data_IF_835908401789
#
_entry.id   IF_835908401789
#
_cell.length_a   1.000
_cell.length_b   1.000
_cell.length_c   1.000
_cell.angle_alpha   90.00
_cell.angle_beta   90.00
_cell.angle_gamma   90.00
#
_symmetry.space_group_name_H-M   'P 1'
#
loop_
_entity.id
_entity.type
_entity.pdbx_description
1 polymer ?
#
# COMPACT_ATOMS: atom_id res chain seq x y z
N UNK A 1 -42.73 -14.04 6.33
CA UNK A 1 -41.94 -13.38 7.54
C UNK A 1 -40.69 -13.95 7.71
N UNK A 2 -39.42 -13.63 7.11
CA UNK A 2 -38.32 -14.32 7.19
C UNK A 2 -38.16 -14.07 9.11
N UNK A 3 -37.29 -15.25 9.74
CA UNK A 3 -36.65 -15.03 11.56
C UNK A 3 -35.51 -14.19 10.78
N UNK A 4 -35.63 -13.25 11.53
CA UNK A 4 -34.40 -11.87 11.74
C UNK A 4 -34.10 -12.53 12.71
N UNK A 5 -32.93 -13.54 13.02
CA UNK A 5 -32.45 -13.91 14.24
C UNK A 5 -31.80 -12.82 15.13
N UNK A 6 -32.65 -12.47 16.33
CA UNK A 6 -31.98 -11.36 16.70
C UNK A 6 -30.59 -11.80 17.53
N UNK A 7 -30.10 -10.98 16.81
CA UNK A 7 -28.26 -11.18 16.87
C UNK A 7 -28.15 -10.22 18.30
N UNK A 8 -28.05 -11.38 19.67
CA UNK A 8 -27.45 -10.82 20.78
C UNK A 8 -26.48 -9.84 21.21
N UNK A 9 -25.94 -8.88 21.75
CA UNK A 9 -25.38 -8.35 22.37
C UNK A 9 -24.26 -9.11 22.77
N UNK A 10 -22.68 -9.26 22.31
CA UNK A 10 -21.83 -10.05 22.70
C UNK A 10 -21.49 -9.53 23.93
N UNK A 11 -21.08 -11.03 24.73
CA UNK A 11 -20.06 -10.58 26.55
C UNK A 11 -18.92 -10.11 26.29
N UNK A 12 -18.34 -10.00 25.45
CA UNK A 12 -16.64 -9.16 25.20
C UNK A 12 -16.32 -9.51 23.66
N UNK A 13 -15.52 -8.43 23.54
CA UNK A 13 -14.71 -8.01 22.42
C UNK A 13 -14.17 -9.21 21.13
N UNK A 14 -15.27 -8.93 20.47
CA UNK A 14 -14.94 -10.36 19.21
C UNK A 14 -13.88 -9.89 18.20
N UNK A 15 -12.88 -10.09 18.97
CA UNK A 15 -11.01 -9.52 18.39
C UNK A 15 -10.80 -10.35 16.73
N UNK A 16 -11.52 -11.59 16.66
CA UNK A 16 -11.27 -12.48 15.26
C UNK A 16 -12.11 -12.11 14.25
N UNK A 17 -13.63 -11.69 14.87
CA UNK A 17 -14.50 -11.08 13.80
C UNK A 17 -13.94 -10.00 13.66
N UNK A 18 -13.31 -9.48 14.14
CA UNK A 18 -12.80 -7.80 13.94
C UNK A 18 -11.59 -7.62 12.49
N UNK A 19 -10.89 -8.39 12.83
CA UNK A 19 -9.54 -8.91 12.18
C UNK A 19 -10.09 -9.50 10.53
N UNK A 20 -11.42 -10.35 10.53
CA UNK A 20 -11.87 -10.76 9.41
C UNK A 20 -12.47 -9.83 8.93
N UNK A 21 -13.32 -9.02 9.20
CA UNK A 21 -14.20 -8.38 8.49
C UNK A 21 -12.65 -6.73 7.87
N UNK A 22 -11.93 -6.43 9.20
CA UNK A 22 -11.05 -5.47 8.82
C UNK A 22 -10.35 -6.25 7.39
N UNK A 23 -9.95 -7.49 7.29
CA UNK A 23 -8.90 -8.17 6.28
C UNK A 23 -10.13 -7.73 5.02
N UNK A 24 -11.41 -8.31 5.34
CA UNK A 24 -12.28 -8.63 3.92
C UNK A 24 -12.13 -7.08 3.16
N UNK A 25 -12.75 -5.74 4.01
CA UNK A 25 -12.38 -4.80 3.44
C UNK A 25 -11.20 -4.62 2.93
N UNK A 26 -10.13 -4.11 3.66
CA UNK A 26 -8.95 -3.98 3.09
C UNK A 26 -8.67 -4.67 1.41
N UNK A 27 -9.06 -5.82 1.16
CA UNK A 27 -9.46 -6.77 0.23
C UNK A 27 -9.74 -6.05 -0.88
N UNK A 28 -11.51 -6.12 -0.48
CA UNK A 28 -12.27 -5.70 -1.25
C UNK A 28 -12.69 -4.03 -2.04
N UNK A 29 -11.58 -2.92 -1.12
CA UNK A 29 -11.18 -2.01 -1.18
C UNK A 29 -10.31 -1.61 -1.70
N UNK A 30 -8.89 -2.69 -2.55
CA UNK A 30 -8.07 -2.21 -2.69
C UNK A 30 -7.09 -1.79 -2.15
N UNK A 31 -6.64 -1.85 -0.93
CA UNK A 31 -6.09 -1.11 0.10
C UNK A 31 -4.83 -2.27 0.32
N UNK A 32 -4.08 -1.45 -0.59
CA UNK A 32 -2.36 -2.21 -0.40
C UNK A 32 -1.43 -1.54 0.27
N UNK A 33 -1.80 -0.62 0.74
CA UNK A 33 -0.71 0.34 0.89
C UNK A 33 -1.01 1.30 2.51
N UNK A 34 -0.40 1.84 3.28
CA UNK A 34 -0.35 2.92 4.17
C UNK A 34 0.41 4.39 3.43
N UNK A 35 -0.20 5.27 3.86
CA UNK A 35 -2.11 5.71 4.78
C UNK A 35 -3.04 5.06 4.41
N UNK A 36 -4.30 4.07 4.64
CA UNK A 36 -5.57 3.84 4.20
C UNK A 36 -6.28 5.26 3.25
N UNK A 37 -6.14 4.52 2.34
CA UNK A 37 -7.17 5.68 1.05
C UNK A 37 -8.66 5.39 1.70
N UNK A 38 -9.22 6.59 2.00
CA UNK A 38 -10.36 6.22 2.53
C UNK A 38 -11.48 6.37 1.54
N UNK A 39 -10.84 6.95 0.01
CA UNK A 39 -12.29 7.33 -0.98
C UNK A 39 -12.07 5.71 -1.63
N UNK A 40 -11.16 4.86 -1.84
CA UNK A 40 -11.24 3.72 -2.24
C UNK A 40 -12.51 3.15 -1.47
N UNK A 41 -12.15 3.19 -0.18
CA UNK A 41 -13.33 2.57 0.81
C UNK A 41 -14.76 3.41 0.65
N UNK A 42 -14.86 4.12 0.23
CA UNK A 42 -16.19 5.29 0.27
C UNK A 42 -16.80 4.47 -1.17
N UNK A 43 -15.62 4.59 -2.32
CA UNK A 43 -16.17 4.02 -3.42
C UNK A 43 -16.88 2.41 -3.28
N UNK A 44 -16.02 1.54 -2.35
CA UNK A 44 -16.14 0.20 -2.47
C UNK A 44 -17.91 -0.03 -1.31
N UNK A 45 -17.80 0.55 -0.16
CA UNK A 45 -19.13 0.39 0.68
C UNK A 45 -20.50 1.66 0.06
N UNK A 46 -20.44 2.64 -0.82
CA UNK A 46 -21.65 2.71 -1.83
C UNK A 46 -22.02 2.31 -2.66
N UNK A 47 -21.34 0.97 -3.02
CA UNK A 47 -21.50 -0.15 -4.16
C UNK A 47 -21.87 -1.35 -3.67
N UNK A 48 -21.47 -1.34 -2.80
CA UNK A 48 -21.79 -2.93 -1.92
C UNK A 48 -22.45 -2.87 -1.08
N UNK A 49 -22.65 -1.70 -0.07
CA UNK A 49 -23.15 -2.12 1.88
C UNK A 49 -24.17 -0.82 1.50
N UNK A 50 -24.68 -0.10 0.63
CA UNK A 50 -25.70 0.72 0.60
C UNK A 50 -25.24 1.44 1.64
N UNK A 51 -23.96 2.04 2.40
CA UNK A 51 -23.95 3.12 3.25
C UNK A 51 -23.09 4.28 2.24
N UNK A 52 -23.60 5.77 2.88
CA UNK A 52 -23.08 6.80 2.28
C UNK A 52 -22.42 7.50 3.36
N UNK A 53 -21.46 8.06 3.13
CA UNK A 53 -21.24 9.22 4.00
C UNK A 53 -21.39 10.61 3.76
N UNK A 54 -21.84 11.46 4.73
CA UNK A 54 -22.53 12.86 4.37
C UNK A 54 -21.64 13.73 5.06
N UNK A 55 -21.00 14.57 4.60
CA UNK A 55 -20.93 15.76 5.74
C UNK A 55 -21.63 16.23 6.47
N UNK A 56 -21.08 16.82 7.35
CA UNK A 56 -22.29 18.10 8.55
C UNK A 56 -22.48 18.91 7.41
N UNK A 57 -21.28 19.85 6.96
CA UNK A 57 -21.93 20.81 6.08
C UNK A 57 -22.66 20.70 4.87
N UNK A 58 -22.68 19.14 3.89
CA UNK A 58 -23.75 19.38 3.45
C UNK A 58 -25.05 19.11 3.72
N UNK A 59 -25.25 18.41 5.12
CA UNK A 59 -26.51 17.88 5.50
C UNK A 59 -26.96 19.35 5.93
N UNK A 60 -26.54 20.93 6.81
CA UNK A 60 -26.62 21.50 7.42
C UNK A 60 -27.32 22.11 6.15
N UNK A 61 -26.21 22.84 4.95
CA UNK A 61 -26.52 23.25 3.72
C UNK A 61 -27.96 23.07 3.31
N UNK A 62 -28.35 21.52 3.24
CA UNK A 62 -30.19 20.93 2.69
C UNK A 62 -30.67 21.42 3.52
N UNK A 63 -30.53 21.37 5.01
CA UNK A 63 -31.40 21.92 6.10
C UNK A 63 -31.77 23.33 6.65
N UNK A 64 -30.70 24.11 5.90
CA UNK A 64 -30.41 25.10 6.52
C UNK A 64 -30.65 25.01 8.19
N UNK A 65 -29.66 24.46 8.50
CA UNK A 65 -29.23 24.31 10.13
C UNK A 65 -27.73 24.73 10.28
N UNK A 66 -27.81 25.78 11.41
CA UNK A 66 -26.63 25.93 12.13
C UNK A 66 -25.75 24.89 13.07
N UNK A 67 -24.43 25.06 12.76
CA UNK A 67 -23.72 23.81 13.47
C UNK A 67 -23.87 23.61 15.18
N UNK A 68 -24.70 24.49 16.31
CA UNK A 68 -25.37 23.98 16.98
C UNK A 68 -26.46 22.98 16.70
N UNK A 69 -27.06 23.21 15.97
CA UNK A 69 -28.86 22.37 15.36
C UNK A 69 -27.82 21.75 14.76
N UNK A 70 -27.31 20.89 13.76
CA UNK A 70 -26.10 19.76 13.08
C UNK A 70 -25.83 18.81 14.35
N UNK A 71 -24.83 19.69 15.13
CA UNK A 71 -24.57 18.94 16.49
C UNK A 71 -25.54 17.79 17.57
N UNK A 72 -26.85 18.72 17.73
CA UNK A 72 -27.75 18.36 18.24
C UNK A 72 -28.65 17.27 17.71
N UNK A 73 -29.08 17.26 16.45
CA UNK A 73 -29.45 16.50 15.51
C UNK A 73 -28.51 15.24 15.11
N UNK A 74 -27.32 15.25 15.14
CA UNK A 74 -26.09 14.28 15.50
C UNK A 74 -25.78 13.51 16.83
N UNK A 75 -26.19 14.43 17.84
CA UNK A 75 -26.08 13.90 19.56
C UNK A 75 -24.42 13.61 19.26
N UNK A 76 -23.66 14.47 18.66
CA UNK A 76 -21.92 13.85 18.13
C UNK A 76 -21.79 15.44 17.82
N UNK A 77 -20.56 15.46 18.15
CA UNK A 77 -19.53 16.76 17.65
C UNK A 77 -18.88 16.23 16.27
N UNK A 78 -18.75 15.05 16.44
CA UNK A 78 -17.97 14.20 15.30
C UNK A 78 -18.08 13.94 14.65
N UNK A 79 -18.94 13.03 14.43
CA UNK A 79 -20.25 12.10 13.59
C UNK A 79 -21.06 10.99 14.25
N UNK A 80 -22.11 10.16 13.52
CA UNK A 80 -23.25 9.69 14.20
C UNK A 80 -23.05 8.56 12.53
N UNK A 81 -24.03 7.58 12.98
CA UNK A 81 -24.86 6.42 11.63
C UNK A 81 -26.15 6.13 12.07
N UNK A 82 -26.83 6.80 10.67
CA UNK A 82 -28.29 6.45 10.75
C UNK A 82 -28.34 4.95 9.81
N UNK A 83 -29.09 4.08 10.41
CA UNK A 83 -29.71 2.55 9.76
C UNK A 83 -31.26 3.16 9.20
N UNK A 84 -31.33 2.91 7.81
CA UNK A 84 -33.02 3.14 7.38
C UNK A 84 -33.61 1.42 7.27
N UNK A 85 -33.95 0.60 8.34
CA UNK A 85 -34.59 -0.60 7.70
C UNK A 85 -35.45 -0.68 6.73
N UNK A 86 -36.25 0.42 6.32
CA UNK A 86 -36.75 0.55 4.94
C UNK A 86 -36.16 0.48 3.93
N UNK A 87 -34.72 0.42 3.72
CA UNK A 87 -34.22 0.73 2.42
C UNK A 87 -33.03 -0.40 2.93
N UNK A 88 -32.54 -0.20 3.97
CA UNK A 88 -31.68 -1.49 4.38
C UNK A 88 -30.51 -0.88 4.45
N UNK A 89 -30.37 0.57 4.32
CA UNK A 89 -29.22 1.55 3.78
C UNK A 89 -28.52 2.21 5.26
N UNK A 90 -27.42 2.64 5.28
CA UNK A 90 -26.59 3.20 6.39
C UNK A 90 -26.06 4.75 5.46
N UNK A 91 -26.26 5.92 6.57
CA UNK A 91 -25.69 6.98 6.49
C UNK A 91 -24.81 7.56 7.64
N UNK A 92 -23.45 7.44 6.96
CA UNK A 92 -22.40 7.54 8.18
C UNK A 92 -22.44 9.05 7.92
N UNK A 93 -23.25 10.19 9.24
CA UNK A 93 -22.54 11.78 9.19
C UNK A 93 -21.19 11.50 9.93
N UNK A 94 -20.64 12.60 9.17
CA UNK A 94 -19.52 13.26 10.22
C UNK A 94 -19.16 14.73 9.84
N UNK A 95 -18.20 14.69 10.81
CA UNK A 95 -17.96 16.71 11.16
C UNK A 95 -16.76 17.20 10.31
N UNK A 96 -17.37 17.87 8.87
CA UNK A 96 -16.06 18.64 7.80
C UNK A 96 -16.10 19.82 8.03
N UNK A 97 -16.53 20.77 9.39
CA UNK A 97 -16.47 22.00 9.39
C UNK A 97 -14.86 22.44 9.52
N UNK A 98 -14.03 22.08 10.18
CA UNK A 98 -13.09 21.84 10.68
C UNK A 98 -12.01 20.88 10.01
N UNK A 99 -11.49 21.88 8.71
CA UNK A 99 -10.82 21.08 7.71
C UNK A 99 -9.32 20.36 8.42
N UNK A 100 -8.71 21.45 9.36
CA UNK A 100 -7.42 20.95 9.95
C UNK A 100 -7.39 19.65 10.69
N UNK A 101 -8.46 18.79 10.46
CA UNK A 101 -8.68 17.79 12.04
C UNK A 101 -8.63 16.77 10.55
N UNK A 102 -8.61 16.74 9.42
CA UNK A 102 -8.35 15.65 8.68
C UNK A 102 -8.21 13.91 9.06
N UNK A 103 -7.26 14.12 10.12
CA UNK A 103 -7.23 12.90 10.81
C UNK A 103 -8.32 12.20 11.50
N UNK A 104 -9.03 13.10 12.22
CA UNK A 104 -9.76 12.88 13.04
C UNK A 104 -10.72 12.74 11.99
N UNK A 105 -11.41 13.08 11.15
CA UNK A 105 -12.21 12.93 10.08
C UNK A 105 -12.42 11.22 9.81
N UNK A 106 -11.29 11.02 9.31
CA UNK A 106 -10.84 9.88 8.84
C UNK A 106 -11.01 8.85 10.11
N UNK A 107 -10.29 8.81 11.26
CA UNK A 107 -10.81 8.26 12.12
C UNK A 107 -12.34 8.37 12.89
N UNK A 108 -13.36 9.02 12.59
CA UNK A 108 -14.76 9.09 12.51
C UNK A 108 -15.41 8.35 11.69
N UNK A 109 -15.14 8.02 10.69
CA UNK A 109 -15.34 7.40 9.54
C UNK A 109 -15.22 6.20 9.54
N UNK A 110 -14.06 5.85 9.89
CA UNK A 110 -14.27 4.61 10.24
C UNK A 110 -14.52 3.75 11.35
N UNK A 111 -14.70 4.68 12.65
CA UNK A 111 -15.63 4.29 14.14
C UNK A 111 -17.01 4.03 13.67
N UNK A 112 -17.47 4.83 12.47
CA UNK A 112 -18.76 4.66 12.50
C UNK A 112 -19.07 3.82 11.52
N UNK A 113 -18.23 3.51 10.18
CA UNK A 113 -18.04 2.18 9.30
C UNK A 113 -17.88 1.13 10.36
N UNK A 114 -16.89 0.97 11.48
CA UNK A 114 -16.76 -0.43 12.15
C UNK A 114 -18.35 -0.94 13.13
N UNK A 115 -18.84 0.41 13.56
CA UNK A 115 -20.94 -0.16 14.04
C UNK A 115 -21.49 -0.69 12.65
N UNK A 116 -21.26 0.01 11.52
CA UNK A 116 -22.06 -0.49 10.50
C UNK A 116 -21.73 -2.19 9.98
N UNK A 117 -20.22 -2.03 9.70
CA UNK A 117 -19.65 -3.12 9.22
C UNK A 117 -20.07 -4.74 10.74
N UNK A 118 -20.02 -4.21 12.12
CA UNK A 118 -19.99 -5.56 12.90
C UNK A 118 -21.28 -5.77 12.92
N UNK A 119 -22.71 -4.88 12.70
CA UNK A 119 -24.37 -5.05 12.77
C UNK A 119 -24.74 -4.40 13.95
N UNK A 120 -23.74 -2.96 14.60
CA UNK A 120 -24.22 -2.89 15.57
C UNK A 120 -25.88 -2.10 15.72
N UNK A 121 -26.11 -1.54 14.72
CA UNK A 121 -27.46 -1.28 14.59
C UNK A 121 -28.53 -2.29 14.33
N UNK A 122 -28.36 -3.64 13.86
CA UNK A 122 -29.19 -4.53 13.84
C UNK A 122 -29.48 -5.17 14.86
N UNK A 123 -28.64 -5.38 16.18
CA UNK A 123 -28.81 -5.60 17.10
C UNK A 123 -30.07 -5.34 18.10
N UNK A 124 -30.25 -4.15 17.99
CA UNK A 124 -31.33 -3.90 18.42
C UNK A 124 -32.77 -3.18 17.79
N UNK A 125 -34.04 -3.68 18.07
CA UNK A 125 -34.75 -2.96 17.57
C UNK A 125 -34.82 -1.57 17.47
N UNK A 126 -33.84 -0.56 16.67
CA UNK A 126 -33.96 0.84 16.54
C UNK A 126 -32.51 1.01 15.91
N UNK A 127 -32.93 1.70 15.03
CA UNK A 127 -32.29 3.00 14.03
C UNK A 127 -30.85 3.29 14.39
N UNK A 128 -30.60 3.89 15.67
CA UNK A 128 -29.36 4.40 16.05
C UNK A 128 -28.93 3.46 17.21
N UNK A 129 -27.60 3.50 17.72
CA UNK A 129 -27.18 2.75 19.06
C UNK A 129 -27.52 4.03 19.77
N UNK A 130 -28.58 4.04 20.70
CA UNK A 130 -28.91 5.04 21.66
C UNK A 130 -27.95 4.85 22.99
N UNK A 131 -27.22 5.35 23.67
CA UNK A 131 -26.86 5.31 24.76
C UNK A 131 -27.89 4.65 26.38
N UNK A 132 -29.19 5.06 26.27
CA UNK A 132 -30.45 5.24 27.06
C UNK A 132 -30.83 4.26 27.02
N UNK A 133 -30.44 3.15 26.09
CA UNK A 133 -31.78 1.28 26.52
C UNK A 133 -30.60 -0.08 26.70
N UNK A 134 -29.59 0.74 26.39
CA UNK A 134 -28.00 0.01 26.43
C UNK A 134 -27.52 -0.24 28.58
N UNK A 135 -27.07 -1.09 28.61
CA UNK A 135 -26.32 -1.07 29.81
C UNK A 135 -25.05 -0.74 29.45
N UNK A 136 -24.21 0.28 30.69
CA UNK A 136 -22.88 0.90 30.16
C UNK A 136 -22.22 -0.39 29.74
N UNK A 137 -21.98 -1.92 30.47
CA UNK A 137 -21.01 -2.38 29.42
C UNK A 137 -21.39 -2.82 28.68
N UNK A 138 -22.48 -3.04 27.83
CA UNK A 138 -22.67 -3.41 26.62
C UNK A 138 -22.56 -2.70 25.43
N UNK A 139 -23.18 -0.79 26.15
CA UNK A 139 -22.55 -0.28 24.91
C UNK A 139 -20.77 -0.14 24.61
N UNK A 140 -20.39 0.40 25.82
CA UNK A 140 -18.83 0.29 26.21
C UNK A 140 -18.36 -1.23 25.23
N UNK A 141 -18.76 -2.42 25.07
CA UNK A 141 -18.35 -3.49 24.40
C UNK A 141 -18.31 -2.79 22.77
N UNK A 142 -19.67 -2.58 22.50
CA UNK A 142 -19.91 -2.00 21.41
C UNK A 142 -18.98 -0.93 20.41
N UNK A 143 -18.54 -0.10 21.42
CA UNK A 143 -17.59 0.94 21.03
C UNK A 143 -16.41 0.95 21.15
N UNK A 144 -15.56 -0.22 22.04
CA UNK A 144 -14.75 -0.77 21.83
C UNK A 144 -14.34 -1.77 20.56
N UNK A 145 -15.49 -2.61 20.28
CA UNK A 145 -15.42 -3.05 18.92
C UNK A 145 -14.99 -2.01 17.42
N UNK A 146 -15.54 -0.89 17.57
CA UNK A 146 -15.72 -0.17 16.77
C UNK A 146 -14.38 0.52 16.64
N UNK A 147 -13.74 1.15 17.79
CA UNK A 147 -12.75 1.76 18.09
C UNK A 147 -11.38 0.57 17.92
N UNK A 148 -11.18 -0.59 18.02
CA UNK A 148 -10.23 -1.79 17.40
C UNK A 148 -10.90 -1.91 16.36
N UNK A 149 -12.04 -2.14 15.52
CA UNK A 149 -12.10 -1.74 14.15
C UNK A 149 -11.38 -0.29 13.20
N UNK A 150 -11.52 0.65 13.73
CA UNK A 150 -11.21 1.73 13.05
C UNK A 150 -9.23 1.80 13.58
N UNK A 151 -8.85 1.26 14.43
CA UNK A 151 -7.31 1.39 14.99
C UNK A 151 -6.80 0.27 13.61
N UNK A 152 -7.46 -1.18 13.74
CA UNK A 152 -6.96 -2.31 12.77
C UNK A 152 -6.95 -1.99 11.18
N UNK A 153 -8.23 -0.93 10.88
CA UNK A 153 -8.14 -0.34 9.53
C UNK A 153 -6.66 0.02 9.36
N UNK A 154 -6.48 1.30 10.27
CA UNK A 154 -5.23 2.51 9.64
C UNK A 154 -4.21 2.11 10.12
N UNK A 155 -4.12 1.28 11.18
CA UNK A 155 -2.84 1.08 11.85
C UNK A 155 -2.58 -0.46 11.96
N UNK A 156 -2.44 -1.62 11.15
CA UNK A 156 -3.04 -3.14 11.58
C UNK A 156 -1.35 -3.34 12.17
N UNK A 157 -1.46 -4.10 13.43
CA UNK A 157 -0.17 -4.26 14.12
C UNK A 157 0.73 -5.02 13.24
N UNK A 158 0.08 -5.64 12.54
CA UNK A 158 0.97 -6.78 11.96
C UNK A 158 1.98 -5.81 10.76
N UNK A 159 1.37 -5.22 10.21
CA UNK A 159 2.04 -4.04 9.28
C UNK A 159 3.01 -3.07 10.19
N UNK A 160 2.81 -2.82 11.38
CA UNK A 160 3.45 -2.38 12.06
C UNK A 160 4.94 -3.02 12.18
N UNK A 161 4.43 -4.38 12.48
CA UNK A 161 5.50 -5.37 13.00
C UNK A 161 6.70 -5.23 11.44
N UNK A 162 6.09 -5.65 10.39
CA UNK A 162 6.88 -5.50 9.31
C UNK A 162 7.49 -4.17 8.42
N UNK A 163 6.74 -3.01 9.22
CA UNK A 163 7.83 -1.56 9.16
C UNK A 163 8.56 -1.53 10.20
N UNK A 164 8.60 -2.54 10.91
CA UNK A 164 9.65 -2.02 11.90
C UNK A 164 9.66 -0.69 12.76
N UNK A 165 8.26 -0.29 13.06
CA UNK A 165 8.03 0.90 13.53
C UNK A 165 8.67 0.99 14.67
N UNK A 166 9.30 1.69 15.28
CA UNK A 166 9.95 2.14 16.80
C UNK A 166 9.90 3.06 17.49
N UNK A 167 8.94 4.06 17.29
CA UNK A 167 7.98 5.74 17.65
C UNK A 167 6.77 5.52 17.17
N UNK A 168 5.95 5.87 18.22
CA UNK A 168 4.63 7.02 18.24
C UNK A 168 4.90 7.66 16.61
N UNK A 169 5.49 8.69 16.08
CA UNK A 169 6.30 9.32 15.55
C UNK A 169 6.16 8.23 14.09
N UNK A 170 7.19 7.09 13.81
CA UNK A 170 6.88 6.22 12.61
C UNK A 170 5.85 6.01 12.42
N UNK A 171 4.75 5.85 13.91
CA UNK A 171 2.91 5.29 12.88
C UNK A 171 2.09 6.88 12.54
N UNK A 172 2.54 7.51 13.21
CA UNK A 172 1.80 8.99 12.49
C UNK A 172 2.27 9.27 11.27
N UNK A 173 3.74 9.22 10.80
CA UNK A 173 4.35 9.50 9.55
C UNK A 173 3.70 8.51 8.88
N UNK A 174 3.23 7.11 8.91
CA UNK A 174 3.09 5.86 7.92
C UNK A 174 1.47 5.88 8.11
N UNK A 175 0.76 5.46 9.34
CA UNK A 175 -0.71 5.76 9.11
C UNK A 175 -1.40 7.26 8.93
N UNK A 176 -0.84 8.30 8.92
CA UNK A 176 -1.11 9.69 9.06
C UNK A 176 -2.64 10.02 10.04
N UNK A 177 -2.22 9.40 11.10
CA UNK A 177 -3.01 9.49 12.86
C UNK A 177 -2.46 10.71 13.23
N UNK A 178 -3.71 11.09 14.47
CA UNK A 178 -3.23 11.99 15.04
C UNK A 178 -1.97 11.82 16.14
N UNK A 179 -1.33 13.14 16.96
CA UNK A 179 0.08 12.21 17.73
C UNK A 179 -0.97 12.07 18.77
N UNK A 180 -1.70 12.25 19.13
CA UNK A 180 -2.34 11.35 20.11
C UNK A 180 -2.89 9.90 19.96
N UNK A 181 -3.35 9.69 18.92
CA UNK A 181 -3.64 8.61 18.12
C UNK A 181 -2.74 7.83 18.16
N UNK A 182 -1.46 8.33 17.43
CA UNK A 182 -0.42 7.40 17.47
C UNK A 182 0.48 7.17 18.73
N UNK A 183 0.25 7.77 19.79
CA UNK A 183 1.08 7.65 21.21
C UNK A 183 0.37 6.01 21.94
N UNK A 184 -1.18 6.33 21.34
CA UNK A 184 -2.06 5.02 22.02
C UNK A 184 -1.59 3.95 21.21
N UNK A 185 -1.43 3.95 19.97
CA UNK A 185 -1.57 2.69 19.09
C UNK A 185 -0.02 2.22 19.34
N UNK A 186 0.65 3.36 19.45
CA UNK A 186 2.26 2.46 19.65
C UNK A 186 1.94 1.72 21.26
N UNK A 187 1.43 2.02 21.82
CA UNK A 187 1.44 1.49 23.44
C UNK A 187 0.60 0.08 23.44
N UNK A 188 -0.21 0.19 22.37
CA UNK A 188 -1.44 -0.92 22.13
C UNK A 188 -0.11 -2.11 21.49
N UNK A 189 0.65 -1.80 20.19
CA UNK A 189 1.75 -2.41 19.23
C UNK A 189 2.35 -3.00 20.17
N UNK A 190 3.05 -2.38 21.08
CA UNK A 190 4.28 -2.36 22.17
C UNK A 190 3.46 -4.09 22.80
N UNK A 191 2.16 -3.58 23.61
CA UNK A 191 1.98 -4.94 24.43
C UNK A 191 0.96 -6.15 23.26
N UNK A 192 1.01 -5.85 22.13
CA UNK A 192 0.56 -6.65 20.89
C UNK A 192 1.84 -7.37 20.51
N UNK A 193 3.14 -7.01 20.46
CA UNK A 193 4.17 -7.54 20.03
C UNK A 193 4.82 -8.03 20.95
N UNK A 194 4.57 -7.84 22.24
CA UNK A 194 5.29 -8.81 23.53
C UNK A 194 4.35 -10.01 23.47
N UNK A 195 3.36 -10.29 23.07
CA UNK A 195 2.46 -11.67 23.08
C UNK A 195 2.55 -12.24 21.51
N UNK A 196 3.48 -11.80 20.60
CA UNK A 196 3.49 -12.56 19.55
C UNK A 196 2.53 -13.48 18.39
N UNK A 197 1.08 -13.54 18.72
CA UNK A 197 0.20 -13.89 18.51
C UNK A 197 -0.25 -13.84 16.97
N UNK A 198 -0.10 -14.50 16.20
CA UNK A 198 0.07 -14.66 14.39
C UNK A 198 -1.29 -15.12 14.18
N UNK A 199 -2.40 -14.50 13.81
CA UNK A 199 -3.22 -15.02 13.44
C UNK A 199 -3.72 -15.66 11.84
N UNK A 200 -4.68 -15.95 11.32
CA UNK A 200 -4.22 -16.28 9.85
C UNK A 200 -4.79 -15.03 8.91
N UNK A 201 -5.77 -14.49 9.67
CA UNK A 201 -6.02 -13.32 9.32
C UNK A 201 -4.55 -12.06 9.00
N UNK A 202 -3.79 -12.43 9.96
CA UNK A 202 -2.55 -11.41 10.09
C UNK A 202 -1.75 -11.56 8.45
N UNK A 203 -1.60 -12.69 8.59
CA UNK A 203 -1.05 -13.22 7.47
C UNK A 203 -1.47 -13.09 6.13
N UNK A 204 -2.74 -13.25 5.92
CA UNK A 204 -3.59 -12.49 4.71
C UNK A 204 -3.70 -10.94 4.62
N UNK A 205 -3.44 -10.34 5.79
CA UNK A 205 -2.82 -8.77 5.65
C UNK A 205 -1.97 -8.01 5.34
N UNK A 206 -0.99 -9.36 5.84
CA UNK A 206 0.91 -9.15 4.85
C UNK A 206 0.60 -9.36 3.70
N UNK A 207 0.00 -10.36 3.09
CA UNK A 207 0.19 -10.52 1.90
C UNK A 207 -0.15 -9.32 0.70
N UNK A 208 -1.75 -8.95 1.68
CA UNK A 208 -2.01 -7.59 0.39
C UNK A 208 -1.12 -6.75 0.37
N UNK A 209 -0.18 -5.93 1.54
CA UNK A 209 0.44 -5.07 1.62
C UNK A 209 2.10 -5.85 1.30
N UNK A 210 2.35 -7.19 0.86
CA UNK A 210 3.82 -7.06 0.64
C UNK A 210 4.34 -6.22 -0.20
N UNK A 211 4.19 -5.54 -1.54
CA UNK A 211 4.59 -4.87 -2.08
C UNK A 211 5.07 -3.63 -1.37
N UNK A 212 4.10 -2.81 -0.54
CA UNK A 212 3.80 -2.18 0.00
C UNK A 212 5.36 -2.05 1.30
N UNK A 213 5.39 -3.29 1.96
CA UNK A 213 6.36 -3.29 2.90
C UNK A 213 7.62 -3.40 2.29
N UNK A 214 7.94 -3.98 0.91
CA UNK A 214 9.29 -4.44 0.32
C UNK A 214 9.79 -3.17 -0.54
N UNK A 215 8.80 -2.43 -0.95
CA UNK A 215 9.23 -1.09 -1.95
C UNK A 215 10.32 -0.90 -1.30
N UNK A 216 11.55 -0.82 -2.19
CA UNK A 216 12.66 0.00 -1.83
C UNK A 216 12.80 0.99 -3.23
N UNK A 217 13.59 2.49 -2.56
CA UNK A 217 13.62 3.47 -3.36
C UNK A 217 15.49 3.05 -3.30
N UNK A 218 15.90 3.66 -4.27
CA UNK A 218 17.55 3.80 -4.16
C UNK A 218 18.04 5.43 -4.08
N UNK A 219 18.69 5.55 -3.28
CA UNK A 219 18.88 7.00 -2.75
C UNK A 219 19.76 7.69 -3.74
N UNK A 220 20.34 6.94 -4.78
CA UNK A 220 21.32 7.50 -5.88
C UNK A 220 20.85 7.79 -7.47
N UNK A 221 19.61 6.80 -7.55
CA UNK A 221 19.53 6.60 -9.03
C UNK A 221 17.87 6.71 -9.17
N UNK A 222 17.61 6.77 -7.51
CA UNK A 222 15.68 6.90 -7.45
C UNK A 222 14.72 5.66 -8.27
N UNK A 223 15.55 4.88 -8.65
CA UNK A 223 14.92 3.37 -8.96
C UNK A 223 14.29 3.22 -7.44
N UNK A 224 13.02 2.51 -7.67
CA UNK A 224 12.22 1.79 -7.06
C UNK A 224 11.97 0.33 -7.21
N UNK A 225 11.91 -0.82 -6.29
CA UNK A 225 12.12 -2.09 -6.93
C UNK A 225 11.27 -3.01 -5.65
N UNK A 226 11.04 -3.87 -5.88
CA UNK A 226 10.25 -5.10 -4.41
C UNK A 226 11.85 -5.66 -4.28
N UNK A 227 12.73 -5.48 -2.76
CA UNK A 227 13.57 -6.16 -2.49
C UNK A 227 12.79 -7.35 -1.45
N UNK A 228 13.76 -8.70 -1.30
CA UNK A 228 13.68 -9.50 -0.53
C UNK A 228 13.99 -9.10 0.87
N UNK A 229 14.48 -9.99 1.43
CA UNK A 229 15.04 -10.10 2.90
C UNK A 229 16.63 -9.92 2.36
N UNK A 230 17.40 -10.49 1.23
CA UNK A 230 18.50 -10.64 0.83
C UNK A 230 19.62 -9.64 0.23
N UNK A 231 18.44 -8.26 -0.13
CA UNK A 231 18.67 -7.48 -0.99
C UNK A 231 19.52 -6.38 -0.34
N UNK A 232 21.03 -6.26 -0.49
CA UNK A 232 21.65 -4.77 -0.10
C UNK A 232 21.55 -3.99 -1.15
N UNK A 233 21.57 -4.49 -2.40
CA UNK A 233 22.37 -3.44 -3.40
C UNK A 233 21.07 -2.97 -4.47
N UNK A 234 21.13 -1.89 -4.73
CA UNK A 234 20.20 -1.49 -6.24
C UNK A 234 20.84 -2.20 -7.48
N UNK A 235 19.75 -2.49 -8.17
CA UNK A 235 19.96 -3.69 -8.80
C UNK A 235 20.01 -2.72 -10.25
N UNK A 236 20.13 -1.37 -10.32
CA UNK A 236 20.68 -0.31 -11.10
C UNK A 236 21.86 0.34 -11.16
N UNK A 237 22.26 0.74 -10.22
CA UNK A 237 23.09 1.61 -9.96
C UNK A 237 24.40 1.04 -9.02
N UNK A 238 24.30 0.08 -8.47
CA UNK A 238 24.40 -0.98 -7.38
C UNK A 238 25.00 0.17 -6.00
N UNK A 239 23.86 1.20 -5.80
CA UNK A 239 24.18 1.92 -4.43
C UNK A 239 24.01 0.69 -3.39
N UNK A 240 24.32 0.35 -2.14
CA UNK A 240 23.61 0.01 -0.71
C UNK A 240 22.87 0.83 -0.22
N UNK A 241 22.65 2.20 -0.34
CA UNK A 241 21.64 3.19 0.68
C UNK A 241 20.26 3.04 -0.11
N UNK A 242 19.85 1.88 0.60
CA UNK A 242 18.10 2.00 0.09
C UNK A 242 17.13 2.47 1.16
N UNK A 243 15.93 3.05 0.62
CA UNK A 243 15.19 3.63 1.56
C UNK A 243 13.67 2.94 1.09
N UNK A 244 12.75 2.63 1.93
CA UNK A 244 11.33 2.05 1.84
C UNK A 244 10.85 3.88 1.39
N UNK A 245 9.89 3.23 0.30
CA UNK A 245 9.25 4.36 -0.12
C UNK A 245 9.33 3.76 -2.15
N UNK A 246 9.06 5.18 -2.75
CA UNK A 246 8.47 5.07 -4.10
C UNK A 246 9.46 6.12 -4.62
N UNK A 247 10.44 5.75 -5.43
CA UNK A 247 11.26 6.67 -6.30
C UNK A 247 10.52 6.61 -7.93
N UNK A 248 10.93 8.17 -8.20
CA UNK A 248 10.22 8.53 -9.25
C UNK A 248 11.02 8.15 -10.52
N UNK A 249 12.20 7.68 -10.09
CA UNK A 249 12.99 6.94 -11.94
C UNK A 249 12.12 5.66 -12.09
N UNK A 250 11.90 5.67 -13.05
CA UNK A 250 11.49 5.10 -13.89
C UNK A 250 12.79 4.32 -15.29
N UNK A 251 13.84 3.09 -15.28
CA UNK A 251 14.43 3.21 -16.09
C UNK A 251 13.38 1.78 -16.99
N UNK A 252 14.14 1.92 -18.48
CA UNK A 252 13.67 0.94 -19.61
C UNK A 252 14.04 -0.40 -19.46
N UNK A 253 12.80 -1.28 -19.60
CA UNK A 253 12.90 -2.94 -19.11
C UNK A 253 13.87 -2.97 -20.48
N UNK A 254 14.59 -3.87 -19.71
CA UNK A 254 15.91 -4.78 -20.29
C UNK A 254 15.75 -5.65 -21.59
N UNK A 255 16.73 -6.50 -21.51
CA UNK A 255 16.56 -8.03 -22.69
C UNK A 255 15.53 -8.62 -22.05
N UNK A 256 14.56 -8.72 -22.93
CA UNK A 256 13.09 -10.17 -22.40
C UNK A 256 13.78 -11.30 -21.68
N UNK A 257 13.68 -11.56 -20.51
CA UNK A 257 13.98 -13.14 -19.81
C UNK A 257 12.53 -14.03 -19.93
N UNK A 258 12.97 -15.15 -20.06
CA UNK A 258 12.48 -16.63 -19.35
C UNK A 258 12.79 -16.35 -17.91
N UNK A 259 11.49 -17.15 -16.80
CA UNK A 259 11.87 -17.36 -15.94
C UNK A 259 12.69 -17.85 -14.98
N UNK A 260 13.61 -18.75 -15.66
CA UNK A 260 15.48 -19.26 -15.40
C UNK A 260 16.31 -17.77 -15.29
N UNK A 261 16.34 -16.99 -16.41
CA UNK A 261 17.00 -15.77 -16.60
C UNK A 261 17.44 -15.71 -18.15
N UNK A 262 17.15 -16.63 -18.71
CA UNK A 262 17.64 -16.68 -20.30
C UNK A 262 16.98 -15.71 -20.99
N UNK A 263 17.71 -15.15 -22.14
CA UNK A 263 17.08 -14.15 -22.83
C UNK A 263 15.85 -14.91 -23.35
N UNK A 264 14.84 -13.89 -24.39
CA UNK A 264 14.07 -14.47 -25.35
C UNK A 264 14.07 -14.48 -26.88
N UNK A 265 15.31 -13.19 -26.74
CA UNK A 265 16.00 -13.20 -27.91
C UNK A 265 17.20 -12.72 -27.74
N UNK A 266 18.44 -13.13 -28.81
CA UNK A 266 19.41 -12.86 -28.23
C UNK A 266 19.94 -11.21 -28.71
N UNK A 267 20.64 -10.54 -27.21
CA UNK A 267 20.69 -9.12 -27.25
C UNK A 267 21.65 -8.26 -27.95
N UNK A 268 22.28 -9.24 -28.83
CA UNK A 268 23.28 -8.35 -30.07
C UNK A 268 22.52 -8.57 -31.72
N UNK A 269 21.56 -9.69 -31.81
CA UNK A 269 21.94 -10.31 -32.95
C UNK A 269 20.04 -10.35 -33.40
N UNK A 270 19.18 -10.13 -32.50
CA UNK A 270 18.07 -10.36 -32.05
C UNK A 270 17.82 -11.96 -32.81
N UNK A 271 18.67 -13.06 -32.96
CA UNK A 271 18.13 -14.35 -33.07
C UNK A 271 17.36 -14.40 -31.96
N UNK A 272 15.81 -15.33 -32.24
CA UNK A 272 14.40 -15.70 -31.39
C UNK A 272 14.44 -16.96 -31.31
N UNK A 273 15.67 -17.73 -32.00
CA UNK A 273 15.70 -19.00 -31.55
C UNK A 273 17.09 -19.13 -30.92
N UNK A 274 16.66 -19.13 -29.56
CA UNK A 274 17.31 -18.71 -28.49
C UNK A 274 16.94 -19.80 -27.22
N UNK A 275 15.71 -20.69 -27.98
CA UNK A 275 15.11 -21.31 -26.87
C UNK A 275 16.30 -22.70 -26.87
N UNK A 276 16.84 -23.17 -25.65
CA UNK A 276 17.66 -24.00 -24.79
C UNK A 276 18.05 -23.51 -23.85
N UNK A 277 18.85 -24.95 -22.91
CA UNK A 277 19.68 -24.38 -21.91
C UNK A 277 20.86 -24.34 -22.25
N UNK A 278 20.96 -23.51 -23.26
CA UNK A 278 22.61 -22.92 -23.78
C UNK A 278 22.86 -21.56 -23.27
N UNK A 279 24.02 -21.76 -22.95
CA UNK A 279 24.21 -20.01 -22.28
C UNK A 279 24.88 -18.94 -23.24
N UNK A 280 24.97 -19.69 -24.30
CA UNK A 280 25.43 -19.08 -25.44
C UNK A 280 24.40 -18.68 -27.16
N UNK A 281 24.78 -17.90 -27.82
CA UNK A 281 23.89 -18.04 -28.90
C UNK A 281 24.85 -18.48 -30.12
N UNK A 282 23.69 -19.52 -30.58
CA UNK A 282 24.78 -20.35 -31.84
C UNK A 282 24.40 -19.51 -33.05
N UNK A 283 23.99 -18.35 -33.17
CA UNK A 283 24.45 -17.46 -34.48
C UNK A 283 25.52 -16.54 -34.51
N UNK A 284 26.05 -15.49 -32.86
CA UNK A 284 27.01 -14.73 -32.57
C UNK A 284 27.16 -15.09 -31.54
N UNK A 285 27.47 -16.08 -30.94
CA UNK A 285 27.77 -16.88 -29.90
C UNK A 285 27.74 -15.73 -28.85
N UNK A 286 26.76 -14.73 -28.54
CA UNK A 286 26.67 -13.50 -27.34
C UNK A 286 26.10 -14.68 -26.00
N UNK A 287 26.72 -13.98 -24.80
CA UNK A 287 25.73 -15.01 -23.92
C UNK A 287 24.49 -14.38 -23.38
N UNK A 288 23.57 -15.37 -22.60
CA UNK A 288 22.17 -15.42 -22.83
C UNK A 288 21.33 -15.17 -21.69
N UNK A 289 22.32 -15.60 -20.63
CA UNK A 289 21.99 -15.53 -19.33
C UNK A 289 21.84 -14.57 -18.41
N UNK A 290 21.15 -13.80 -17.63
CA UNK A 290 21.07 -12.73 -17.05
C UNK A 290 21.13 -12.66 -15.30
N UNK A 291 22.68 -13.08 -15.18
CA UNK A 291 22.99 -13.05 -13.80
C UNK A 291 24.22 -12.49 -12.97
N UNK A 292 24.44 -12.90 -11.77
CA UNK A 292 25.53 -12.37 -10.86
C UNK A 292 26.93 -12.37 -12.09
N UNK A 293 27.68 -11.73 -12.15
CA UNK A 293 28.97 -12.29 -13.16
C UNK A 293 30.07 -12.85 -11.78
N UNK A 294 29.67 -12.73 -10.86
CA UNK A 294 31.35 -12.87 -9.82
C UNK A 294 31.98 -12.12 -9.87
N UNK A 295 33.40 -12.36 -9.04
CA UNK A 295 34.71 -11.79 -8.71
C UNK A 295 35.36 -12.52 -10.04
N UNK A 296 36.19 -11.42 -10.65
CA UNK A 296 36.82 -11.94 -11.32
C UNK A 296 38.40 -11.17 -11.43
N UNK A 297 39.29 -11.43 -11.58
CA UNK A 297 40.76 -11.04 -11.66
C UNK A 297 41.40 -11.71 -13.13
N UNK A 298 42.63 -11.15 -13.28
CA UNK A 298 42.85 -11.49 -14.42
C UNK A 298 44.53 -11.84 -13.88
N UNK A 299 44.54 -12.78 -15.09
CA UNK A 299 46.14 -13.64 -15.30
C UNK A 299 47.11 -13.14 -15.83
N UNK A 300 47.91 -14.19 -15.41
CA UNK A 300 49.54 -13.08 -16.79
C UNK A 300 48.95 -12.93 -17.41
N UNK A 301 48.62 -13.51 -18.17
CA UNK A 301 48.45 -12.95 -19.64
C UNK A 301 47.39 -12.00 -20.34
N UNK A 302 46.80 -11.54 -18.76
CA UNK A 302 45.80 -10.04 -18.75
C UNK A 302 43.84 -11.21 -19.29
N UNK A 303 44.30 -12.00 -19.05
CA UNK A 303 42.95 -12.87 -19.26
C UNK A 303 42.19 -12.71 -18.39
N UNK A 304 40.71 -12.27 -18.36
CA UNK A 304 39.92 -12.31 -17.12
C UNK A 304 39.65 -13.74 -16.48
N UNK A 305 39.15 -14.17 -15.58
CA UNK A 305 38.61 -15.38 -15.00
C UNK A 305 37.87 -15.17 -13.23
N UNK A 306 36.92 -16.03 -13.54
CA UNK A 306 36.31 -16.20 -12.18
C UNK A 306 36.93 -16.48 -11.15
N UNK A 307 37.12 -15.72 -10.07
CA UNK A 307 37.90 -15.92 -9.13
C UNK A 307 36.64 -16.49 -7.21
N UNK A 308 35.60 -16.04 -7.79
CA UNK A 308 34.53 -16.46 -6.94
C UNK A 308 33.11 -16.56 -7.74
N UNK A 309 32.59 -17.45 -8.05
CA UNK A 309 31.29 -17.87 -8.65
C UNK A 309 30.02 -16.92 -8.21
N UNK A 310 28.66 -15.71 -9.17
CA UNK A 310 27.85 -15.13 -8.80
C UNK A 310 27.16 -15.81 -7.51
N UNK A 311 26.15 -14.76 -7.30
CA UNK A 311 25.15 -15.15 -5.99
C UNK A 311 24.24 -16.31 -6.37
N UNK A 312 23.84 -17.08 -7.55
CA UNK A 312 22.84 -17.74 -8.13
C UNK A 312 21.62 -16.91 -7.64
N UNK A 313 21.62 -16.05 -8.00
CA UNK A 313 19.99 -14.98 -7.89
C UNK A 313 19.76 -14.72 -8.69
N UNK A 314 18.18 -14.53 -9.20
CA UNK A 314 17.45 -14.21 -10.58
C UNK A 314 17.44 -12.73 -10.42
N UNK A 315 17.85 -11.87 -11.47
CA UNK A 315 18.01 -11.00 -11.79
C UNK A 315 17.27 -10.20 -12.54
N UNK A 316 16.71 -9.00 -12.57
CA UNK A 316 15.91 -8.04 -13.63
C UNK A 316 16.35 -8.12 -15.32
N UNK A 317 15.51 -7.98 -15.96
CA UNK A 317 15.97 -7.81 -17.40
C UNK A 317 16.68 -6.39 -17.74
N UNK A 318 16.55 -5.74 -16.68
CA UNK A 318 17.52 -4.43 -16.44
C UNK A 318 18.37 -4.06 -15.71
N UNK A 319 18.77 -5.23 -14.82
CA UNK A 319 19.36 -5.46 -13.77
C UNK A 319 20.83 -4.90 -14.19
N UNK A 320 21.85 -3.97 -13.81
CA UNK A 320 23.27 -3.51 -13.96
C UNK A 320 24.11 -4.06 -12.70
N UNK A 321 23.34 -4.53 -11.57
CA UNK A 321 24.22 -4.66 -10.45
C UNK A 321 23.28 -5.87 -10.11
N UNK A 322 23.86 -7.06 -9.10
CA UNK A 322 23.68 -8.08 -8.08
C UNK A 322 22.88 -7.50 -7.00
N UNK A 323 21.98 -7.84 -6.72
CA UNK A 323 21.17 -7.19 -5.12
C UNK A 323 21.27 -8.00 -4.21
N UNK A 324 22.10 -8.58 -4.10
CA UNK A 324 22.91 -9.02 -2.88
C UNK A 324 24.16 -8.92 -2.82
N UNK A 325 25.07 -9.00 -3.71
CA UNK A 325 26.94 -8.96 -4.08
C UNK A 325 27.02 -7.25 -4.15
N UNK A 326 26.16 -6.85 -4.83
CA UNK A 326 26.67 -5.27 -5.96
C UNK A 326 27.42 -5.28 -7.12
N UNK A 327 28.14 -7.11 -7.11
CA UNK A 327 29.02 -6.71 -8.39
C UNK A 327 27.89 -6.84 -9.61
N UNK A 328 28.61 -6.51 -10.62
CA UNK A 328 27.88 -6.44 -12.42
C UNK A 328 27.32 -7.76 -13.00
N UNK A 329 26.11 -7.35 -13.36
CA UNK A 329 25.56 -8.44 -14.18
C UNK A 329 26.06 -8.83 -15.72
N UNK A 330 25.99 -10.08 -16.17
CA UNK A 330 26.58 -10.94 -17.15
C UNK A 330 25.79 -9.75 -18.26
N UNK A 331 24.97 -8.96 -18.32
CA UNK A 331 23.96 -8.19 -19.30
C UNK A 331 24.58 -6.96 -19.24
N UNK A 332 24.94 -6.28 -18.33
CA UNK A 332 25.79 -5.50 -18.00
C UNK A 332 27.21 -5.03 -18.58
N UNK A 333 27.86 -6.30 -18.38
CA UNK A 333 29.68 -6.71 -18.15
C UNK A 333 29.64 -6.93 -19.76
N UNK A 334 28.74 -7.49 -20.90
CA UNK A 334 28.87 -7.35 -21.87
C UNK A 334 27.88 -6.34 -23.15
N UNK A 335 28.33 -5.34 -22.68
CA UNK A 335 27.01 -4.18 -22.86
C UNK A 335 25.66 -4.37 -23.81
N UNK A 336 25.56 -5.34 -23.13
CA UNK A 336 23.46 -5.81 -23.65
C UNK A 336 22.89 -4.39 -23.26
N UNK A 337 22.96 -3.72 -22.15
CA UNK A 337 22.52 -2.64 -21.13
C UNK A 337 23.34 -1.80 -20.79
N UNK A 338 22.89 0.01 -21.23
CA UNK A 338 23.85 1.06 -21.26
C UNK A 338 24.04 1.10 -20.07
N UNK A 339 24.77 2.05 -19.81
CA UNK A 339 25.42 2.46 -17.92
C UNK A 339 23.94 3.39 -17.49
N UNK A 340 23.20 3.36 -15.86
CA UNK A 340 22.29 3.98 -15.55
C UNK A 340 22.20 5.04 -16.19
N UNK A 341 23.33 5.70 -15.76
CA UNK A 341 23.55 7.58 -15.54
C UNK A 341 23.11 7.75 -17.08
N UNK A 342 23.88 7.17 -18.29
CA UNK A 342 23.31 7.45 -19.59
C UNK A 342 22.31 7.33 -19.84
N UNK A 343 21.23 6.33 -19.56
CA UNK A 343 19.82 5.45 -19.43
C UNK A 343 19.22 6.94 -18.92
N UNK A 344 19.47 7.34 -17.78
CA UNK A 344 18.62 8.43 -16.91
C UNK A 344 18.56 9.75 -17.87
N UNK A 345 20.39 10.31 -18.71
CA UNK A 345 19.85 11.30 -19.20
C UNK A 345 18.98 11.15 -20.34
N UNK A 346 19.73 10.38 -21.31
CA UNK A 346 18.47 9.91 -22.01
C UNK A 346 16.43 10.38 -21.39
N UNK A 347 16.35 9.77 -20.32
CA UNK A 347 14.73 9.83 -19.82
C UNK A 347 14.70 11.20 -19.76
N UNK A 348 15.15 12.00 -19.14
CA UNK A 348 14.97 13.42 -18.27
C UNK A 348 15.16 14.20 -19.92
N UNK A 349 15.87 13.81 -20.79
CA UNK A 349 15.90 14.62 -22.31
C UNK A 349 14.19 14.17 -22.83
N UNK A 350 14.22 13.09 -22.67
CA UNK A 350 12.89 12.67 -23.64
C UNK A 350 11.61 13.41 -22.84
N UNK A 351 11.38 13.34 -21.75
CA UNK A 351 10.66 14.37 -20.94
C UNK A 351 10.57 15.64 -20.84
N UNK A 352 11.64 16.26 -21.18
CA UNK A 352 11.88 17.94 -21.43
C UNK A 352 11.52 18.05 -22.42
N UNK A 353 11.33 17.72 -23.64
CA UNK A 353 11.07 17.63 -24.93
C UNK A 353 9.39 17.65 -25.43
N UNK A 354 8.80 16.37 -23.99
CA UNK A 354 7.34 16.12 -24.02
C UNK A 354 6.64 17.27 -23.76
N UNK A 355 7.49 17.66 -22.75
CA UNK A 355 6.59 18.80 -21.68
C UNK A 355 6.93 20.28 -22.93
N UNK A 356 7.49 20.40 -23.64
CA UNK A 356 7.68 21.38 -24.51
C UNK A 356 6.90 21.48 -25.99
N UNK A 357 6.96 19.86 -26.33
CA UNK A 357 5.65 19.96 -26.85
C UNK A 357 4.52 20.03 -26.56
N UNK A 358 3.86 19.40 -25.55
CA UNK A 358 2.53 19.70 -24.37
C UNK A 358 2.41 20.97 -24.17
N UNK A 359 3.34 21.71 -24.19
CA UNK A 359 3.11 23.20 -23.67
C UNK A 359 3.31 24.32 -24.89
N UNK A 360 3.48 23.66 -26.10
CA UNK A 360 3.58 24.32 -27.33
C UNK A 360 2.56 24.46 -27.92
N UNK A 361 1.70 23.38 -27.97
CA UNK A 361 -0.09 22.81 -28.48
C UNK A 361 -1.10 23.43 -27.65
N UNK A 362 -0.92 23.97 -26.57
CA UNK A 362 -1.70 25.14 -25.96
C UNK A 362 -2.09 26.32 -25.65
N UNK A 363 -0.50 26.86 -27.18
CA UNK A 363 -1.34 28.14 -27.69
C UNK A 363 -1.53 28.27 -29.15
N UNK A 364 -2.29 28.39 -29.37
CA UNK A 364 -2.75 29.49 -30.65
C UNK A 364 -4.71 29.52 -31.33
N UNK A 365 -5.00 28.39 -31.22
CA UNK A 365 -6.66 28.28 -31.33
C UNK A 365 -7.44 28.45 -29.61
N UNK A 366 -7.59 28.71 -28.51
CA UNK A 366 -8.61 28.27 -27.57
C UNK A 366 -8.48 29.85 -27.01
N UNK A 367 -8.44 31.23 -27.54
CA UNK A 367 -9.20 32.47 -27.06
C UNK A 367 -10.29 32.38 -27.74
N UNK A 368 -11.87 32.01 -27.41
CA UNK A 368 -12.80 32.53 -27.54
C UNK A 368 -13.25 34.42 -27.51
N UNK A 369 -13.26 34.75 -28.70
CA UNK A 369 -13.49 35.71 -28.48
C UNK A 369 -15.28 36.21 -28.41
#
# INVERSE_FOLDING_TARGET
MKNILMMKIPSSIRYSLIKRIVYNLLKASEITSLPVDIEKINSHIKKNIKCRLIPYSMHMKKFNLTITEMIRYADSKDGCTDYSVKKDSYLIYYNDININESNRIRWTIAHELGHVMLGHHKLSDKTRIFRSKLSDKEYGILESEANYFASSLFAPPIILNALEVKSASDIQSYCQLSNEASINRFNSYKKWKANQFFSAEDIKVIALFFNFIHSRMCTKCNYTFIADSNTNFCPICGNNKLIRGDGKMKYKEGVPLYDDGHAKICPRCDNEDVSGSEAYCKICGAYLIQECSGKTAFDVDNEEYVVEPGCNVKLTSNARYCTVCGRTSTFYKYDYLKSWSEEKNEIENEQQQSDFESTTLINDDSIPF
#
